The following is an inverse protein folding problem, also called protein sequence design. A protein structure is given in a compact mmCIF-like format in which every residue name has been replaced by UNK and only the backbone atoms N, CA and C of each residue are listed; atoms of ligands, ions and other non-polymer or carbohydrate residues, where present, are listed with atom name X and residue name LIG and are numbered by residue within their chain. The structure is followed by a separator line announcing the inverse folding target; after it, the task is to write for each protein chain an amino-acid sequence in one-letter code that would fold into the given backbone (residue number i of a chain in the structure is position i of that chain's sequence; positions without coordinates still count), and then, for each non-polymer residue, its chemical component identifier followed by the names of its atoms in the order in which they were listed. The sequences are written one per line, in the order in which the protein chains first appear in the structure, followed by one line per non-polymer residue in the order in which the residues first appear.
data_IF_788412025874
#
_entry.id   IF_788412025874
#
_cell.length_a   1.000
_cell.length_b   1.000
_cell.length_c   1.000
_cell.angle_alpha   90.00
_cell.angle_beta   90.00
_cell.angle_gamma   90.00
#
_symmetry.space_group_name_H-M   'P 1'
#
loop_
_entity.id
_entity.type
_entity.pdbx_description
1 polymer ?
#
# COMPACT_ATOMS: atom_id res chain seq x y z
N UNK A 1 -16.60 22.17 5.98
CA UNK A 1 -16.92 20.88 6.13
C UNK A 1 -15.61 20.39 5.44
N UNK A 2 -14.73 19.43 6.06
CA UNK A 2 -13.62 18.90 5.46
C UNK A 2 -13.06 18.25 4.12
N UNK A 3 -12.28 18.14 3.35
CA UNK A 3 -12.63 17.60 2.26
C UNK A 3 -12.67 16.56 1.92
N UNK A 4 -12.13 15.32 3.14
CA UNK A 4 -12.77 14.37 3.39
C UNK A 4 -14.08 14.05 3.54
N UNK A 5 -14.69 14.66 4.15
CA UNK A 5 -16.15 14.72 4.92
C UNK A 5 -16.87 14.47 3.47
N UNK A 6 -16.61 15.61 2.30
CA UNK A 6 -17.18 15.52 1.25
C UNK A 6 -16.88 14.58 0.59
N UNK A 7 -15.75 14.10 0.37
CA UNK A 7 -15.45 12.53 -0.31
C UNK A 7 -15.98 11.60 -0.40
N UNK A 8 -16.09 11.62 1.09
CA UNK A 8 -16.86 9.93 1.48
C UNK A 8 -18.44 9.89 1.46
N UNK A 9 -19.09 11.64 1.93
CA UNK A 9 -20.13 11.27 1.48
C UNK A 9 -20.71 11.28 0.41
N UNK A 10 -19.74 11.63 -0.88
CA UNK A 10 -20.07 11.21 -2.07
C UNK A 10 -19.88 9.85 -2.41
N UNK A 11 -18.96 9.50 -1.87
CA UNK A 11 -18.45 7.85 -2.21
C UNK A 11 -20.02 7.08 -1.42
N UNK A 12 -19.92 7.17 -0.66
CA UNK A 12 -21.19 6.81 0.22
C UNK A 12 -22.61 6.49 -0.72
N UNK A 13 -22.92 7.78 -0.67
CA UNK A 13 -24.38 8.03 -1.43
C UNK A 13 -24.53 7.75 -2.72
N UNK A 14 -23.15 6.98 -3.63
CA UNK A 14 -23.17 6.28 -5.06
C UNK A 14 -23.18 4.87 -4.75
N UNK A 15 -23.49 4.29 -3.30
CA UNK A 15 -23.40 3.12 -3.04
C UNK A 15 -24.75 2.77 -2.08
N UNK A 16 -25.63 3.54 -2.02
CA UNK A 16 -26.67 3.52 -0.41
C UNK A 16 -26.38 2.89 0.71
N UNK A 17 -24.84 3.11 0.94
CA UNK A 17 -24.40 3.09 2.01
C UNK A 17 -24.23 1.52 2.68
N UNK A 18 -24.06 0.88 1.27
CA UNK A 18 -23.80 -0.39 1.59
C UNK A 18 -22.54 -1.29 2.17
N UNK A 19 -22.60 -2.25 2.95
CA UNK A 19 -21.51 -1.81 4.19
C UNK A 19 -20.50 -3.40 3.64
N UNK A 20 -21.66 -4.01 2.22
CA UNK A 20 -20.25 -5.23 1.46
C UNK A 20 -19.64 -4.00 1.04
N UNK A 21 -19.36 -3.04 0.30
CA UNK A 21 -18.99 -2.80 -0.38
C UNK A 21 -17.44 -1.93 0.51
N UNK A 22 -17.23 -2.28 1.77
CA UNK A 22 -16.02 -1.47 2.66
C UNK A 22 -15.05 -1.37 1.84
N UNK A 23 -14.24 -2.69 1.50
CA UNK A 23 -12.82 -2.91 0.67
C UNK A 23 -12.71 -1.79 -0.36
N UNK A 24 -14.11 -1.78 -1.38
CA UNK A 24 -13.89 -0.96 -2.35
C UNK A 24 -14.17 0.61 -1.74
N UNK A 25 -14.79 1.24 -0.95
CA UNK A 25 -14.55 2.16 -0.04
C UNK A 25 -13.52 2.61 0.50
N UNK A 26 -12.36 1.40 1.06
CA UNK A 26 -11.27 2.00 2.08
C UNK A 26 -10.22 2.04 0.47
N UNK A 27 -10.08 1.23 -0.83
CA UNK A 27 -9.25 1.48 -1.72
C UNK A 27 -9.89 2.64 -2.49
N UNK A 28 -10.94 3.15 -2.52
CA UNK A 28 -11.12 4.63 -3.04
C UNK A 28 -10.76 5.88 -2.30
N UNK A 29 -10.18 5.76 -1.02
CA UNK A 29 -10.34 6.23 -0.26
C UNK A 29 -8.58 6.58 0.16
N UNK A 30 -8.21 5.12 0.05
CA UNK A 30 -6.12 4.98 -0.41
C UNK A 30 -6.07 5.40 -1.41
N UNK A 31 -6.68 5.37 -2.89
CA UNK A 31 -6.17 5.94 -3.51
C UNK A 31 -6.24 7.45 -4.01
N UNK A 32 -7.05 8.37 -3.39
CA UNK A 32 -7.57 9.81 -3.41
C UNK A 32 -6.51 10.13 -2.36
N UNK A 33 -6.13 9.28 -1.37
CA UNK A 33 -5.53 10.42 -0.35
C UNK A 33 -4.29 9.62 0.05
N UNK A 34 -3.23 8.66 -0.53
CA UNK A 34 -2.77 7.70 -0.32
C UNK A 34 -2.42 7.10 1.12
N UNK A 35 -3.35 7.39 2.00
CA UNK A 35 -3.62 6.42 3.23
C UNK A 35 -5.16 6.46 3.66
N UNK A 36 -5.24 5.92 4.43
CA UNK A 36 -6.55 5.58 5.14
C UNK A 36 -6.94 6.60 6.51
N UNK A 37 -7.30 8.03 6.04
CA UNK A 37 -7.02 8.82 6.90
C UNK A 37 -8.10 8.55 7.81
N UNK A 38 -7.49 8.95 9.60
CA UNK A 38 -8.36 8.74 10.78
C UNK A 38 -10.14 9.28 10.89
N UNK A 39 -10.06 10.34 10.36
CA UNK A 39 -11.82 11.01 9.84
C UNK A 39 -12.69 10.00 8.79
N UNK A 40 -11.87 9.55 7.87
CA UNK A 40 -12.54 8.63 7.08
C UNK A 40 -13.05 7.51 7.47
N UNK A 41 -12.55 6.94 8.57
CA UNK A 41 -12.76 5.26 9.62
C UNK A 41 -13.70 6.13 10.34
N UNK A 42 -14.01 7.42 10.93
CA UNK A 42 -14.67 7.75 11.85
C UNK A 42 -16.17 7.64 10.88
N UNK A 43 -15.92 8.44 9.77
CA UNK A 43 -17.15 8.83 9.05
C UNK A 43 -17.94 7.50 8.63
N UNK A 44 -17.04 6.61 7.93
CA UNK A 44 -17.38 5.29 7.44
C UNK A 44 -18.29 4.18 8.58
N UNK A 45 -17.72 4.27 9.67
CA UNK A 45 -18.29 3.50 11.03
C UNK A 45 -19.40 3.70 11.52
N UNK A 46 -19.40 5.57 11.28
CA UNK A 46 -20.85 6.37 12.05
C UNK A 46 -21.74 6.00 10.56
N UNK A 47 -21.37 5.86 9.08
CA UNK A 47 -22.82 5.73 8.22
C UNK A 47 -22.78 4.53 7.78
N UNK A 48 -22.17 3.74 7.59
CA UNK A 48 -22.21 2.14 7.77
C UNK A 48 -22.59 1.30 8.90
N UNK A 49 -22.46 1.55 9.85
CA UNK A 49 -22.95 1.20 10.83
C UNK A 49 -22.07 0.29 11.27
N UNK A 50 -20.80 -0.45 10.94
CA UNK A 50 -19.38 -1.03 11.22
C UNK A 50 -18.88 -0.70 12.32
N UNK A 51 -17.99 -1.06 13.24
CA UNK A 51 -17.32 -1.09 14.36
C UNK A 51 -15.92 -0.59 13.79
N UNK A 52 -15.58 0.18 14.44
CA UNK A 52 -13.98 1.05 13.74
C UNK A 52 -12.98 -0.25 13.75
N UNK A 53 -13.05 -1.18 14.60
CA UNK A 53 -11.89 -1.89 14.51
C UNK A 53 -12.20 -2.94 13.82
N UNK A 54 -13.47 -3.48 12.90
CA UNK A 54 -14.00 -4.03 11.99
C UNK A 54 -12.75 -3.78 10.88
N UNK A 55 -12.99 -2.26 10.94
CA UNK A 55 -12.83 -1.56 9.50
C UNK A 55 -11.08 -1.18 9.86
N UNK A 56 -10.46 -1.42 11.00
CA UNK A 56 -8.88 -1.34 11.17
C UNK A 56 -8.65 -1.88 10.87
N UNK A 57 -9.00 -3.32 10.88
CA UNK A 57 -8.89 -4.88 11.13
C UNK A 57 -8.87 -5.37 9.40
N UNK A 58 -9.90 -4.40 8.62
CA UNK A 58 -9.34 -5.02 7.27
C UNK A 58 -8.55 -4.14 6.38
N UNK A 59 -8.03 -3.10 6.90
CA UNK A 59 -6.90 -2.50 6.51
C UNK A 59 -6.23 -2.66 6.79
N UNK A 60 -5.65 -3.62 8.07
CA UNK A 60 -4.87 -4.37 8.69
C UNK A 60 -4.51 -5.76 7.86
N UNK A 61 -5.50 -6.26 7.32
CA UNK A 61 -5.44 -7.60 6.55
C UNK A 61 -4.91 -7.36 5.08
N UNK A 62 -5.40 -6.37 4.16
CA UNK A 62 -5.00 -6.17 3.39
C UNK A 62 -3.20 -5.43 3.11
N UNK A 63 -2.25 -6.05 2.87
CA UNK A 63 -1.19 -5.37 2.17
C UNK A 63 -1.20 -4.04 1.61
N UNK A 64 -2.02 -3.64 0.40
CA UNK A 64 -1.82 -2.37 0.29
C UNK A 64 -2.80 -1.63 0.59
N UNK A 65 -3.45 -1.36 1.27
CA UNK A 65 -4.11 -0.63 2.36
C UNK A 65 -3.50 0.02 3.34
N UNK A 66 -3.63 1.05 3.70
CA UNK A 66 -2.34 1.68 4.46
C UNK A 66 -3.35 2.95 5.55
N UNK A 67 -3.40 2.81 7.06
CA UNK A 67 -3.40 3.87 8.09
C UNK A 67 -2.52 4.72 7.91
N UNK A 68 -1.41 4.84 7.68
CA UNK A 68 -0.14 5.53 8.28
C UNK A 68 0.34 6.12 6.38
N UNK A 69 0.72 7.74 6.46
CA UNK A 69 1.13 8.18 5.40
C UNK A 69 2.91 7.08 4.52
N UNK A 70 2.60 6.44 3.65
CA UNK A 70 3.58 6.23 3.17
C UNK A 70 4.44 6.76 2.55
N UNK A 71 4.51 7.95 2.26
CA UNK A 71 5.34 9.01 1.31
C UNK A 71 4.64 8.85 -0.49
N UNK A 72 5.32 9.48 -1.17
CA UNK A 72 4.88 9.72 -2.39
C UNK A 72 5.27 7.97 -3.15
N UNK A 73 5.86 7.30 -2.50
CA UNK A 73 6.71 6.07 -3.00
C UNK A 73 6.27 5.03 -2.47
N UNK A 74 5.26 4.07 -2.35
CA UNK A 74 5.18 3.24 -1.87
C UNK A 74 5.28 1.98 -2.33
N UNK A 75 6.49 1.22 -1.62
CA UNK A 75 7.04 -0.27 -2.42
C UNK A 75 6.88 -1.73 -1.80
N UNK A 76 5.96 -2.60 -2.32
CA UNK A 76 5.65 -3.22 -1.47
C UNK A 76 6.55 -4.69 -2.53
N UNK A 77 7.51 -5.13 -2.19
CA UNK A 77 8.86 -6.02 -2.46
C UNK A 77 7.87 -7.39 -1.64
N UNK A 78 7.78 -8.42 -3.01
CA UNK A 78 7.65 -10.05 -2.94
C UNK A 78 8.44 -10.90 -1.84
N UNK A 79 8.26 -11.54 -0.65
CA UNK A 79 8.92 -12.46 -0.39
C UNK A 79 8.43 -13.60 -0.19
N UNK A 80 7.78 -14.57 -1.44
CA UNK A 80 7.69 -15.46 -0.67
C UNK A 80 8.78 -16.86 -1.08
N UNK A 81 8.13 -17.95 -0.82
CA UNK A 81 9.38 -18.92 -1.62
C UNK A 81 10.20 -18.66 -3.09
N UNK A 82 9.51 -18.49 -4.14
CA UNK A 82 9.83 -18.41 -5.55
C UNK A 82 10.43 -17.79 -5.58
N UNK A 83 10.64 -16.29 -5.00
CA UNK A 83 10.97 -15.07 -5.07
C UNK A 83 12.62 -15.51 -3.96
N UNK A 84 12.43 -16.13 -3.04
CA UNK A 84 13.64 -16.46 -2.62
C UNK A 84 14.51 -17.37 -3.47
N UNK A 85 14.18 -18.27 -3.91
CA UNK A 85 14.66 -19.39 -4.51
C UNK A 85 15.74 -18.39 -5.96
N UNK A 86 14.83 -17.18 -6.33
CA UNK A 86 15.01 -16.45 -7.27
C UNK A 86 15.99 -15.30 -7.04
N UNK A 87 16.47 -15.68 -5.03
CA UNK A 87 17.38 -14.61 -4.93
C UNK A 87 16.94 -13.10 -4.44
N UNK A 88 15.59 -12.70 -3.99
CA UNK A 88 15.20 -11.51 -3.93
C UNK A 88 15.68 -11.00 -2.90
N UNK A 89 16.12 -11.79 -1.67
CA UNK A 89 16.80 -10.85 -0.47
C UNK A 89 17.82 -10.26 -0.88
N UNK A 90 19.33 -10.51 -1.45
CA UNK A 90 20.27 -9.74 -2.14
C UNK A 90 19.73 -8.26 -2.56
N UNK A 91 18.65 -8.11 -3.29
CA UNK A 91 17.89 -7.27 -4.30
C UNK A 91 17.13 -6.35 -3.16
N UNK A 92 16.77 -6.82 -2.07
CA UNK A 92 15.60 -6.08 -0.99
C UNK A 92 16.56 -5.19 -0.26
N UNK A 93 17.83 -5.82 0.02
CA UNK A 93 19.24 -5.36 0.96
C UNK A 93 19.61 -4.00 -0.24
N UNK A 94 19.56 -4.49 -1.66
CA UNK A 94 20.70 -3.35 -2.05
C UNK A 94 19.44 -2.22 -1.97
N UNK A 95 18.25 -2.41 -2.74
CA UNK A 95 17.15 -1.20 -2.36
C UNK A 95 17.09 -0.52 -1.20
N UNK A 96 17.14 -1.48 -0.02
CA UNK A 96 16.56 0.02 1.05
C UNK A 96 17.91 0.20 0.83
N UNK A 97 19.29 -0.38 0.83
CA UNK A 97 20.53 0.51 1.57
C UNK A 97 20.53 2.08 0.20
N UNK A 98 20.29 1.42 -0.82
CA UNK A 98 20.17 2.42 -1.97
C UNK A 98 19.15 3.54 -1.77
N UNK A 99 18.13 3.27 -1.12
CA UNK A 99 17.07 4.28 -0.94
C UNK A 99 17.14 4.69 0.75
N UNK A 100 18.30 4.46 1.10
CA UNK A 100 18.63 4.84 2.91
C UNK A 100 16.90 4.55 3.81
N UNK A 101 16.64 3.34 3.87
CA UNK A 101 15.15 2.82 4.20
C UNK A 101 15.63 1.55 5.07
N UNK A 102 14.72 1.07 6.46
CA UNK A 102 14.92 -0.21 6.45
C UNK A 102 13.17 -0.56 6.64
N UNK A 103 12.78 -1.61 5.70
CA UNK A 103 11.94 -2.28 5.51
C UNK A 103 10.65 -2.32 6.96
N UNK A 104 9.49 -1.55 6.23
CA UNK A 104 8.03 -1.44 7.08
C UNK A 104 8.58 0.17 7.72
N UNK A 105 9.85 0.62 7.82
CA UNK A 105 9.99 2.44 8.35
C UNK A 105 9.72 3.07 6.93
N UNK A 106 9.44 4.50 7.07
CA UNK A 106 8.97 5.56 5.97
C UNK A 106 10.39 6.04 6.04
N UNK A 107 10.80 6.44 4.76
CA UNK A 107 12.30 7.09 4.94
C UNK A 107 12.11 8.37 5.71
N UNK A 108 13.30 8.86 6.21
CA UNK A 108 13.38 10.37 6.92
C UNK A 108 12.49 11.65 6.25
N UNK A 109 12.54 11.82 5.09
CA UNK A 109 12.16 12.69 4.57
C UNK A 109 10.76 12.56 4.05
N UNK A 110 10.24 11.61 4.49
CA UNK A 110 8.45 11.39 4.40
C UNK A 110 8.24 10.43 2.81
N UNK A 111 9.40 10.46 1.61
CA UNK A 111 9.01 10.55 0.26
C UNK A 111 8.67 8.73 -0.17
N UNK A 112 9.22 8.24 0.74
CA UNK A 112 9.23 6.00 0.48
C UNK A 112 9.14 5.50 1.82
N UNK A 113 8.48 4.33 1.53
CA UNK A 113 8.71 3.24 2.36
C UNK A 113 8.77 2.24 1.29
N UNK A 114 9.49 1.29 1.74
CA UNK A 114 9.86 0.01 1.68
C UNK A 114 9.07 -0.90 2.86
N UNK A 115 7.93 -1.79 2.47
CA UNK A 115 7.21 -3.29 2.93
C UNK A 115 7.13 -4.58 2.53
N UNK A 116 7.36 -5.65 2.55
CA UNK A 116 7.38 -6.47 2.67
C UNK A 116 6.38 -7.36 2.46
N UNK A 117 5.44 -7.92 1.61
CA UNK A 117 4.09 -8.99 1.22
C UNK A 117 4.65 -10.30 0.78
N UNK A 118 3.78 -11.22 1.45
CA UNK A 118 3.88 -12.76 1.00
C UNK A 118 3.64 -12.98 -0.14
N UNK A 119 3.16 -12.33 -1.16
CA UNK A 119 3.14 -12.51 -2.81
C UNK A 119 2.49 -11.12 -3.28
N UNK A 120 2.97 -10.86 -4.60
CA UNK A 120 2.39 -9.74 -5.57
C UNK A 120 1.48 -10.61 -6.37
N UNK A 121 1.64 -11.49 -6.46
CA UNK A 121 0.92 -12.22 -7.33
C UNK A 121 1.25 -12.55 -8.52
N UNK A 122 3.11 -12.08 -8.47
CA UNK A 122 3.75 -12.21 -10.29
C UNK A 122 4.64 -13.55 -9.94
N UNK A 123 4.29 -14.76 -9.26
CA UNK A 123 5.84 -15.91 -8.66
C UNK A 123 6.12 -16.15 -10.06
N UNK A 124 5.33 -16.38 -11.56
CA UNK A 124 6.31 -16.53 -12.42
C UNK A 124 6.86 -15.69 -13.04
N UNK A 125 7.23 -14.42 -13.01
CA UNK A 125 7.62 -12.88 -13.03
C UNK A 125 8.66 -12.89 -12.25
N UNK A 126 9.09 -13.39 -11.09
CA UNK A 126 9.89 -13.16 -10.06
C UNK A 126 11.31 -12.84 -10.20
N UNK A 127 12.45 -12.30 -9.19
CA UNK A 127 11.65 -11.72 -8.25
C UNK A 127 11.26 -10.43 -8.81
N UNK A 128 10.03 -9.97 -8.04
CA UNK A 128 9.39 -8.99 -8.33
C UNK A 128 8.87 -8.30 -7.16
N UNK A 129 7.86 -6.91 -7.28
CA UNK A 129 7.74 -5.46 -6.53
C UNK A 129 6.19 -4.74 -6.88
N UNK A 130 5.88 -4.05 -6.24
CA UNK A 130 5.14 -3.16 -6.79
C UNK A 130 5.65 -1.46 -6.37
N UNK A 131 5.35 -0.58 -6.91
CA UNK A 131 5.22 0.42 -6.75
C UNK A 131 4.43 1.09 -7.18
N UNK A 132 3.65 1.95 -5.59
CA UNK A 132 1.74 2.61 -5.95
C UNK A 132 0.96 1.51 -6.85
N UNK A 133 1.30 0.54 -6.74
CA UNK A 133 0.45 -0.80 -7.21
C UNK A 133 0.73 -1.53 -8.44
N UNK A 134 1.66 -0.86 -9.03
CA UNK A 134 2.52 -0.49 -10.66
C UNK A 134 3.70 -1.90 -10.17
N UNK A 135 3.12 -2.87 -10.95
CA UNK A 135 4.10 -4.28 -10.89
C UNK A 135 5.29 -4.03 -11.68
N UNK A 136 6.67 -4.36 -10.75
CA UNK A 136 7.87 -4.41 -11.31
C UNK A 136 8.39 -5.70 -11.75
N UNK A 137 8.61 -6.28 -12.43
CA UNK A 137 8.92 -7.71 -12.40
C UNK A 137 10.37 -8.05 -12.94
N UNK A 138 10.58 -9.22 -12.52
CA UNK A 138 12.35 -9.65 -13.18
C UNK A 138 13.36 -8.80 -12.63
N UNK A 139 13.33 -8.68 -11.71
CA UNK A 139 14.22 -7.55 -10.46
C UNK A 139 16.00 -8.77 -10.98
N UNK A 140 16.26 -7.08 -11.28
CA UNK A 140 17.53 -6.96 -10.95
C UNK A 140 18.49 -5.90 -10.70
N UNK A 141 19.92 -5.94 -10.55
CA UNK A 141 20.59 -4.77 -10.13
C UNK A 141 20.37 -3.57 -11.17
N UNK A 142 20.30 -4.13 -12.39
CA UNK A 142 20.25 -2.55 -13.24
C UNK A 142 18.67 -1.76 -12.71
N UNK A 143 17.45 -2.74 -13.22
CA UNK A 143 16.55 -2.80 -12.87
C UNK A 143 16.41 -1.69 -11.28
N UNK A 144 16.95 -2.34 -10.46
CA UNK A 144 16.69 -1.88 -8.94
C UNK A 144 17.48 -0.18 -8.98
N UNK A 145 18.74 -0.11 -9.83
CA UNK A 145 19.30 0.89 -9.85
C UNK A 145 18.36 2.11 -10.89
N UNK A 146 18.29 1.90 -11.53
CA UNK A 146 16.83 2.48 -12.72
C UNK A 146 16.12 3.25 -12.01
N UNK A 147 15.15 2.66 -11.05
CA UNK A 147 14.17 2.50 -10.29
C UNK A 147 14.55 3.85 -9.20
N UNK A 148 15.62 3.24 -8.27
CA UNK A 148 15.87 4.18 -7.17
C UNK A 148 16.53 5.75 -7.77
N UNK A 149 16.93 5.90 -9.07
CA UNK A 149 17.00 7.07 -9.86
C UNK A 149 15.64 7.50 -10.23
N UNK A 150 14.92 7.41 -9.82
CA UNK A 150 13.43 7.66 -10.26
C UNK A 150 12.26 8.46 -8.80
N UNK A 151 13.01 7.81 -7.96
CA UNK A 151 12.80 8.45 -6.43
C UNK A 151 13.28 9.04 -5.87
#
# INVERSE_FOLDING_TARGET
MTDIRRFVDGLLSDTDDAPDQLLQHLCSIQHQYSQIPEEAIQLLSERLHIPRAEIISMAYFYAFLHIRDRGDFDILFSDNITDRMLGNLPLLESLCRKLGVEPGEPRPDGRVTVDLTSCTGLCDQGPALLVNGIAVSRLDEDRIHKMVGLI
#
